data_IF_717223810239
#
_entry.id   IF_717223810239
#
_cell.length_a   1.000
_cell.length_b   1.000
_cell.length_c   1.000
_cell.angle_alpha   90.00
_cell.angle_beta   90.00
_cell.angle_gamma   90.00
#
_symmetry.space_group_name_H-M   'P 1'
#
loop_
_entity.id
_entity.type
_entity.pdbx_description
1 polymer ?
#
# COMPACT_ATOMS: atom_id res chain seq x y z
N UNK A 1 -8.99 22.69 -20.25
CA UNK A 1 -9.49 20.67 -20.21
C UNK A 1 -8.35 19.77 -19.56
N UNK A 2 -7.48 20.31 -20.50
CA UNK A 2 -6.08 19.33 -19.88
C UNK A 2 -5.35 18.97 -18.59
N UNK A 3 -5.47 20.60 -17.13
CA UNK A 3 -5.20 20.34 -16.37
C UNK A 3 -6.43 20.07 -15.59
N UNK A 4 -7.53 19.85 -15.98
CA UNK A 4 -9.15 19.39 -15.15
C UNK A 4 -8.74 17.86 -14.97
N UNK A 5 -7.97 17.41 -16.06
CA UNK A 5 -8.54 16.18 -16.36
C UNK A 5 -6.82 15.21 -15.69
N UNK A 6 -6.19 16.20 -15.84
CA UNK A 6 -4.36 15.44 -15.12
C UNK A 6 -4.56 15.47 -13.72
N UNK A 7 -5.78 16.89 -13.09
CA UNK A 7 -5.62 16.76 -11.59
C UNK A 7 -6.73 15.27 -11.22
N UNK A 8 -7.84 15.06 -11.91
CA UNK A 8 -8.14 13.77 -11.83
C UNK A 8 -7.64 12.71 -11.99
N UNK A 9 -6.80 12.59 -12.47
CA UNK A 9 -5.96 11.62 -13.03
C UNK A 9 -5.04 11.44 -11.60
N UNK A 10 -4.53 12.37 -11.24
CA UNK A 10 -3.72 12.31 -10.11
C UNK A 10 -4.22 11.89 -9.06
N UNK A 11 -5.20 12.20 -8.67
CA UNK A 11 -6.27 12.16 -7.35
C UNK A 11 -6.75 10.52 -7.43
N UNK A 12 -7.19 9.95 -8.40
CA UNK A 12 -7.35 8.93 -8.91
C UNK A 12 -5.98 8.02 -8.77
N UNK A 13 -4.60 8.39 -9.25
CA UNK A 13 -4.10 7.52 -8.85
C UNK A 13 -3.35 7.53 -7.91
N UNK A 14 -3.84 8.98 -6.73
CA UNK A 14 -3.28 8.60 -5.51
C UNK A 14 -4.40 7.88 -4.33
N UNK A 15 -5.96 7.36 -4.69
CA UNK A 15 -6.70 6.92 -4.35
C UNK A 15 -5.99 5.50 -4.62
N UNK A 16 -5.82 5.03 -5.84
CA UNK A 16 -5.56 3.73 -6.23
C UNK A 16 -4.45 3.15 -5.19
N UNK A 17 -3.58 4.17 -5.17
CA UNK A 17 -1.95 3.87 -4.06
C UNK A 17 -2.29 3.37 -2.85
N UNK A 18 -3.40 3.70 -2.30
CA UNK A 18 -3.84 3.51 -1.30
C UNK A 18 -5.00 2.52 -0.99
N UNK A 19 -5.39 2.17 -2.32
CA UNK A 19 -6.36 0.85 -1.86
C UNK A 19 -5.32 -0.32 -2.28
N UNK A 20 -4.22 -0.30 -3.18
CA UNK A 20 -3.00 -0.84 -3.31
C UNK A 20 -2.45 -1.30 -1.94
N UNK A 21 -2.33 -0.55 -1.23
CA UNK A 21 -1.79 -0.48 -0.22
C UNK A 21 -2.36 -1.35 1.04
N UNK A 22 -3.69 -1.59 0.97
CA UNK A 22 -4.21 -1.94 2.10
C UNK A 22 -4.96 -3.57 1.97
N UNK A 23 -4.71 -3.66 0.32
CA UNK A 23 -5.22 -4.71 -0.02
C UNK A 23 -3.75 -5.92 0.01
N UNK A 24 -2.30 -5.00 -0.20
CA UNK A 24 -1.23 -5.68 0.02
C UNK A 24 -0.78 -6.32 1.47
N UNK A 25 -1.31 -5.01 2.42
CA UNK A 25 -1.55 -5.58 3.97
C UNK A 25 -2.04 -6.69 4.40
N UNK A 26 -3.68 -6.82 3.45
CA UNK A 26 -4.39 -7.74 3.86
C UNK A 26 -3.74 -9.35 3.43
N UNK A 27 -3.47 -9.30 1.88
CA UNK A 27 -2.78 -10.38 1.45
C UNK A 27 -1.40 -10.67 2.40
N UNK A 28 -0.48 -9.71 2.88
CA UNK A 28 0.55 -10.25 3.55
C UNK A 28 0.06 -10.83 5.37
N UNK A 29 -1.08 -10.36 6.14
CA UNK A 29 -1.19 -10.74 6.87
C UNK A 29 -1.74 -12.27 6.63
N UNK A 30 -2.68 -12.65 5.57
CA UNK A 30 -2.97 -14.30 5.67
C UNK A 30 -2.00 -15.14 4.83
N UNK A 31 -0.97 -14.42 4.14
CA UNK A 31 -0.12 -14.92 3.65
C UNK A 31 0.78 -15.65 4.68
N UNK A 32 1.40 -14.45 5.83
CA UNK A 32 1.89 -15.10 7.32
C UNK A 32 0.89 -15.88 7.77
N UNK A 33 -0.39 -15.72 8.17
CA UNK A 33 -1.30 -17.25 8.82
C UNK A 33 -0.78 -17.88 8.11
N UNK A 34 -0.68 -17.93 6.84
CA UNK A 34 -0.71 -19.81 6.23
C UNK A 34 1.13 -20.21 5.92
N UNK A 35 2.24 -19.24 6.86
CA UNK A 35 3.16 -19.57 7.21
C UNK A 35 4.14 -19.25 5.87
N UNK A 36 3.85 -18.72 4.98
CA UNK A 36 4.44 -18.04 4.14
C UNK A 36 5.83 -17.15 4.41
N UNK A 37 5.54 -16.41 5.28
CA UNK A 37 6.19 -15.48 5.80
C UNK A 37 6.67 -15.60 7.35
N UNK A 38 7.55 -14.96 7.35
CA UNK A 38 7.74 -15.15 9.16
C UNK A 38 7.25 -13.68 9.65
N UNK A 39 7.15 -13.26 10.94
CA UNK A 39 6.34 -12.08 11.55
C UNK A 39 7.61 -11.25 11.31
N UNK A 40 8.76 -11.08 11.12
CA UNK A 40 9.99 -10.32 10.78
C UNK A 40 9.72 -9.55 9.44
N UNK A 41 9.05 -10.79 8.49
CA UNK A 41 9.27 -10.09 7.06
C UNK A 41 8.05 -9.30 6.76
N UNK A 42 6.91 -9.85 7.93
CA UNK A 42 6.13 -8.97 8.19
C UNK A 42 6.12 -7.29 8.63
N UNK A 43 6.83 -7.20 9.72
CA UNK A 43 6.99 -6.28 10.26
C UNK A 43 8.14 -5.30 9.11
N UNK A 44 8.49 -6.22 8.71
CA UNK A 44 9.60 -5.20 7.64
C UNK A 44 8.95 -4.68 6.59
N UNK A 45 7.39 -5.39 5.84
CA UNK A 45 6.76 -4.99 5.06
C UNK A 45 6.13 -3.87 5.45
N UNK A 46 5.50 -4.12 6.77
CA UNK A 46 4.71 -3.01 7.45
C UNK A 46 5.26 -1.72 7.76
N UNK A 47 7.01 -1.46 7.99
CA UNK A 47 7.51 -0.09 7.83
C UNK A 47 7.72 0.05 6.83
N UNK A 48 8.00 -0.51 5.46
CA UNK A 48 8.05 -0.02 4.37
C UNK A 48 6.82 0.38 3.62
N UNK A 49 5.85 0.08 4.30
CA UNK A 49 4.34 0.60 3.70
C UNK A 49 3.99 1.69 4.53
N UNK A 50 4.67 2.31 5.39
CA UNK A 50 4.53 3.09 6.68
C UNK A 50 5.71 4.42 6.22
N UNK A 51 6.72 4.19 5.61
CA UNK A 51 7.44 4.94 4.94
C UNK A 51 6.96 5.47 3.84
N UNK A 52 6.31 4.55 2.51
CA UNK A 52 5.73 4.92 1.57
C UNK A 52 4.17 5.42 1.56
N UNK A 53 3.86 5.64 2.56
CA UNK A 53 2.54 6.28 3.27
C UNK A 53 3.06 8.27 3.73
N UNK A 54 4.21 8.27 3.79
CA UNK A 54 5.09 9.37 4.51
C UNK A 54 4.43 9.30 6.34
N UNK A 55 4.07 8.43 6.85
CA UNK A 55 3.94 8.66 8.30
C UNK A 55 4.85 8.41 8.95
N UNK A 56 6.09 8.90 8.75
CA UNK A 56 7.57 8.81 9.54
C UNK A 56 7.19 10.41 10.42
#
# INVERSE_FOLDING_TARGET
>A
MSELLGAILTLLLFFLSGVCAELFHSWAIAYRRRGYITKRQLRKMEKWLETMEGRG
#
